data_IF_526278480006
#
_entry.id   IF_526278480006
#
_cell.length_a   1.000
_cell.length_b   1.000
_cell.length_c   1.000
_cell.angle_alpha   90.00
_cell.angle_beta   90.00
_cell.angle_gamma   90.00
#
_symmetry.space_group_name_H-M   'P 1'
#
loop_
_entity.id
_entity.type
_entity.pdbx_description
1 polymer ?
#
# COMPACT_ATOMS: atom_id res chain seq x y z
N UNK A 1 -1.04 -23.24 7.99
CA UNK A 1 0.03 -22.95 9.02
C UNK A 1 1.66 -22.43 8.27
N UNK A 2 1.44 -21.68 7.15
CA UNK A 2 2.34 -21.02 6.48
C UNK A 2 2.44 -19.72 7.05
N UNK A 3 1.43 -18.93 7.76
CA UNK A 3 1.33 -17.93 8.52
C UNK A 3 2.18 -17.62 10.08
N UNK A 4 2.92 -16.75 10.23
CA UNK A 4 3.53 -16.69 11.78
C UNK A 4 3.36 -15.50 12.03
N UNK A 5 3.34 -15.16 13.83
CA UNK A 5 3.53 -13.86 14.34
C UNK A 5 4.89 -13.44 14.25
N UNK A 6 5.27 -11.91 14.08
CA UNK A 6 7.03 -11.25 14.05
C UNK A 6 6.12 -10.07 14.74
N UNK A 7 7.51 -10.10 16.05
CA UNK A 7 7.39 -9.51 17.12
C UNK A 7 8.63 -8.85 16.90
N UNK A 8 8.25 -6.81 16.81
CA UNK A 8 9.07 -6.37 17.22
C UNK A 8 8.93 -5.88 18.14
N UNK A 9 10.19 -4.45 18.73
CA UNK A 9 9.81 -3.76 19.98
C UNK A 9 8.77 -2.76 19.73
N UNK A 10 8.20 -2.55 19.11
CA UNK A 10 7.07 -1.45 18.74
C UNK A 10 5.62 -2.17 18.76
N UNK A 11 5.62 -3.34 17.72
CA UNK A 11 4.61 -3.43 17.39
C UNK A 11 4.49 -5.60 16.48
N UNK A 12 3.42 -5.68 16.93
CA UNK A 12 3.72 -7.69 15.86
C UNK A 12 2.55 -7.23 14.85
N UNK A 13 3.36 -7.73 13.83
CA UNK A 13 3.33 -8.06 12.40
C UNK A 13 2.94 -9.72 12.11
N UNK A 14 2.49 -9.62 10.98
CA UNK A 14 2.92 -11.16 10.54
C UNK A 14 3.64 -11.41 9.10
N UNK A 15 4.24 -12.55 9.20
CA UNK A 15 5.13 -13.38 8.93
C UNK A 15 4.88 -14.55 7.45
N UNK A 16 5.04 -14.14 6.66
CA UNK A 16 4.46 -15.96 5.68
C UNK A 16 5.83 -16.74 5.38
N UNK A 17 5.86 -17.85 5.58
CA UNK A 17 6.88 -18.81 5.71
C UNK A 17 6.91 -19.57 4.58
N UNK A 18 7.78 -19.50 3.41
CA UNK A 18 8.14 -20.02 2.20
C UNK A 18 9.22 -21.14 2.22
N UNK A 19 9.92 -21.66 3.62
CA UNK A 19 10.53 -22.81 3.45
C UNK A 19 10.72 -22.86 4.87
N UNK A 20 11.64 -24.16 5.45
CA UNK A 20 11.90 -24.22 6.77
C UNK A 20 12.59 -23.28 7.93
N UNK A 21 13.30 -22.86 6.84
CA UNK A 21 14.53 -21.65 7.50
C UNK A 21 13.85 -20.29 6.91
N UNK A 22 12.94 -19.77 5.85
CA UNK A 22 13.08 -18.47 5.26
C UNK A 22 11.50 -18.08 5.76
N UNK A 23 11.24 -17.05 5.94
CA UNK A 23 10.19 -16.20 6.24
C UNK A 23 9.71 -14.91 5.45
N UNK A 24 8.99 -14.56 4.45
CA UNK A 24 8.92 -13.32 4.07
C UNK A 24 8.40 -12.52 5.30
N UNK A 25 8.17 -10.74 5.11
CA UNK A 25 7.73 -10.02 5.71
C UNK A 25 7.72 -9.10 5.01
N UNK A 26 6.75 -7.76 5.16
CA UNK A 26 7.32 -6.20 4.66
C UNK A 26 8.40 -5.96 5.33
N UNK A 27 9.34 -4.53 4.53
CA UNK A 27 10.33 -4.11 4.49
C UNK A 27 10.10 -3.35 5.39
N UNK A 28 8.74 -2.10 6.05
CA UNK A 28 8.10 -1.67 6.94
C UNK A 28 8.04 -2.48 7.94
N UNK A 29 7.74 -3.61 8.48
CA UNK A 29 8.02 -4.20 9.63
C UNK A 29 9.81 -4.31 10.38
N UNK A 30 10.16 -4.59 9.53
CA UNK A 30 11.84 -4.96 9.29
C UNK A 30 12.68 -3.78 9.82
N UNK A 31 12.19 -2.81 8.97
CA UNK A 31 12.96 -1.36 9.74
C UNK A 31 14.51 -1.72 9.40
N UNK A 32 15.39 -0.57 10.72
CA UNK A 32 16.47 -1.19 11.17
C UNK A 32 17.08 -2.48 12.21
N UNK A 33 15.85 -2.97 12.67
CA UNK A 33 15.85 -4.49 13.74
C UNK A 33 17.08 -5.28 13.04
N UNK A 34 17.53 -5.54 13.85
CA UNK A 34 19.21 -6.96 13.82
C UNK A 34 17.99 -8.40 13.77
N UNK A 35 17.31 -8.22 14.88
CA UNK A 35 16.76 -9.67 15.26
C UNK A 35 14.85 -9.25 15.81
N UNK A 36 14.65 -10.93 15.54
CA UNK A 36 13.01 -10.87 15.26
C UNK A 36 12.76 -12.41 16.46
N UNK A 37 11.18 -11.89 16.87
CA UNK A 37 10.91 -13.19 17.73
C UNK A 37 9.70 -13.51 16.83
N UNK A 38 9.76 -14.66 16.41
CA UNK A 38 9.20 -15.69 15.23
C UNK A 38 8.06 -16.14 16.41
N UNK A 39 6.38 -16.11 16.18
CA UNK A 39 5.86 -17.18 17.03
C UNK A 39 4.80 -17.77 15.95
N UNK A 40 4.68 -19.23 16.13
CA UNK A 40 4.25 -20.03 15.42
C UNK A 40 2.87 -20.32 16.28
N UNK A 41 2.31 -21.20 14.79
CA UNK A 41 0.40 -21.22 15.61
C UNK A 41 0.86 -22.36 16.93
N UNK A 42 1.66 -23.30 16.35
CA UNK A 42 1.30 -24.19 17.46
C UNK A 42 2.68 -24.12 19.09
N UNK A 43 2.51 -22.06 18.69
CA UNK A 43 3.03 -22.01 20.26
C UNK A 43 4.25 -21.71 20.30
N UNK A 44 5.27 -22.56 19.45
CA UNK A 44 6.41 -22.50 19.52
C UNK A 44 6.90 -21.21 19.37
N UNK A 45 7.98 -20.60 19.51
CA UNK A 45 8.76 -18.98 19.20
C UNK A 45 10.47 -19.28 19.06
N UNK A 46 10.53 -19.22 17.92
CA UNK A 46 11.71 -18.77 17.54
C UNK A 46 12.80 -17.23 17.36
N UNK A 47 13.78 -16.87 17.38
CA UNK A 47 14.66 -15.55 16.85
C UNK A 47 14.87 -15.90 14.95
N UNK A 48 14.18 -14.97 14.75
CA UNK A 48 15.10 -14.36 12.93
C UNK A 48 15.80 -13.80 13.03
N UNK A 49 16.62 -13.19 11.87
CA UNK A 49 17.19 -12.53 11.45
C UNK A 49 17.57 -11.88 10.23
N UNK A 50 16.95 -10.38 9.78
CA UNK A 50 17.34 -10.15 8.42
C UNK A 50 18.19 -10.46 7.82
N UNK A 51 18.04 -10.79 6.42
CA UNK A 51 18.65 -10.99 5.22
C UNK A 51 18.59 -9.59 4.39
N UNK A 52 20.25 -8.72 3.91
CA UNK A 52 20.26 -7.61 3.28
C UNK A 52 19.96 -7.69 1.88
N UNK A 53 18.71 -6.98 1.38
CA UNK A 53 19.10 -6.38 -0.30
C UNK A 53 18.69 -5.39 -0.52
N UNK A 54 19.07 -5.09 -1.73
CA UNK A 54 19.42 -3.45 -2.20
C UNK A 54 17.12 -3.44 -3.12
N UNK A 55 16.47 -4.41 -3.21
CA UNK A 55 15.76 -4.37 -4.46
C UNK A 55 14.33 -3.56 -3.65
N UNK A 56 13.81 -2.21 -4.28
CA UNK A 56 13.39 -1.55 -4.06
C UNK A 56 11.61 -1.60 -3.35
N UNK A 57 11.18 -2.93 -3.53
CA UNK A 57 10.07 -3.50 -3.15
C UNK A 57 10.21 -3.34 -1.55
N UNK A 58 8.86 -2.91 -0.83
CA UNK A 58 8.56 -2.96 0.93
C UNK A 58 8.35 -4.78 1.21
N UNK A 59 9.24 -5.55 0.52
CA UNK A 59 9.56 -7.08 1.21
C UNK A 59 10.78 -7.13 1.44
N UNK A 60 10.98 -7.97 2.78
CA UNK A 60 11.64 -8.21 3.47
C UNK A 60 11.95 -10.19 3.89
N UNK A 61 13.31 -10.34 3.38
CA UNK A 61 13.22 -11.86 4.41
C UNK A 61 13.77 -12.04 5.24
N UNK A 62 13.31 -12.78 6.38
CA UNK A 62 14.09 -13.59 7.61
C UNK A 62 14.34 -14.74 7.40
N UNK A 63 15.89 -15.26 7.82
CA UNK A 63 15.95 -16.26 8.13
C UNK A 63 16.15 -17.01 9.78
N UNK A 64 15.75 -18.07 9.93
CA UNK A 64 15.91 -18.90 11.37
C UNK A 64 17.10 -18.90 11.80
N UNK A 65 17.93 -19.90 10.99
CA UNK A 65 18.82 -19.90 10.49
C UNK A 65 20.49 -18.63 10.50
N UNK A 66 21.88 -19.22 10.56
CA UNK A 66 22.64 -18.41 10.28
C UNK A 66 23.04 -19.12 8.91
N UNK A 67 22.89 -19.70 8.68
CA UNK A 67 22.94 -20.32 7.10
C UNK A 67 21.67 -20.60 6.28
N UNK A 68 21.82 -20.04 5.07
CA UNK A 68 20.78 -19.29 4.41
C UNK A 68 20.38 -20.53 3.21
N UNK A 69 19.70 -21.76 3.09
CA UNK A 69 19.01 -22.52 2.09
C UNK A 69 18.16 -21.38 0.94
N UNK A 70 18.43 -20.88 0.23
CA UNK A 70 17.46 -20.89 -1.14
C UNK A 70 16.98 -21.67 -1.34
N UNK A 71 15.57 -21.43 -1.40
CA UNK A 71 14.79 -22.45 -2.35
C UNK A 71 15.13 -22.69 -3.65
N UNK A 72 15.32 -23.75 -4.42
CA UNK A 72 15.37 -23.70 -6.33
C UNK A 72 14.59 -23.28 -6.84
N UNK A 73 12.99 -23.41 -6.35
CA UNK A 73 11.78 -22.91 -6.91
C UNK A 73 10.91 -22.82 -5.37
N UNK A 74 9.99 -21.61 -5.93
CA UNK A 74 8.96 -21.14 -5.40
C UNK A 74 7.65 -21.44 -6.05
N UNK A 75 6.80 -22.22 -5.97
CA UNK A 75 5.27 -22.08 -6.77
C UNK A 75 4.29 -20.92 -6.23
N UNK A 76 4.36 -19.81 -7.41
CA UNK A 76 3.57 -19.10 -6.69
C UNK A 76 2.54 -19.11 -7.79
N UNK A 77 0.97 -18.37 -7.79
CA UNK A 77 -0.01 -17.96 -8.58
C UNK A 77 0.60 -17.14 -9.87
N UNK A 78 0.32 -17.32 -10.80
CA UNK A 78 0.51 -16.16 -12.18
C UNK A 78 -0.93 -15.74 -12.62
N UNK A 79 -1.72 -16.21 -11.74
CA UNK A 79 -3.11 -15.41 -11.92
C UNK A 79 -3.67 -14.66 -10.58
N UNK A 80 -3.55 -13.19 -11.75
CA UNK A 80 -3.91 -12.16 -11.02
C UNK A 80 -5.41 -11.65 -11.06
N UNK A 81 -6.23 -12.62 -10.61
CA UNK A 81 -7.62 -12.27 -11.28
C UNK A 81 -8.76 -13.33 -9.97
N UNK A 82 -9.72 -12.64 -10.12
CA UNK A 82 -10.79 -13.80 -9.26
C UNK A 82 -10.90 -12.63 -7.96
N UNK A 83 -11.16 -13.47 -6.84
CA UNK A 83 -11.41 -13.44 -5.58
C UNK A 83 -10.38 -13.77 -5.12
N UNK A 84 -9.55 -12.83 -3.82
CA UNK A 84 -8.35 -13.85 -3.10
C UNK A 84 -9.16 -13.64 -1.47
N UNK A 85 -8.80 -13.87 -1.15
CA UNK A 85 -8.35 -14.51 0.96
C UNK A 85 -7.14 -13.78 1.48
N UNK A 86 -7.28 -13.31 2.19
CA UNK A 86 -5.81 -13.19 3.19
C UNK A 86 -5.79 -13.23 4.70
N UNK A 87 -4.66 -14.16 4.65
CA UNK A 87 -4.39 -15.01 6.15
C UNK A 87 -3.16 -13.91 6.53
N UNK A 88 -3.54 -13.79 7.92
CA UNK A 88 -2.36 -13.04 8.92
C UNK A 88 -2.53 -13.50 10.09
N UNK A 89 -1.79 -13.54 10.73
CA UNK A 89 -1.54 -13.36 12.56
C UNK A 89 -2.68 -12.36 12.95
N UNK A 90 -3.29 -13.03 13.97
CA UNK A 90 -4.14 -12.58 14.90
C UNK A 90 -3.88 -12.63 16.14
N UNK A 91 -3.37 -11.04 16.71
CA UNK A 91 -2.82 -10.87 18.17
C UNK A 91 -3.96 -11.66 18.98
N UNK A 92 -4.73 -11.01 18.87
CA UNK A 92 -5.76 -11.59 20.10
C UNK A 92 -6.09 -12.83 20.27
N UNK A 93 -6.13 -13.42 19.46
CA UNK A 93 -6.17 -14.92 19.40
C UNK A 93 -4.83 -16.23 19.07
N UNK A 94 -3.67 -14.99 19.01
CA UNK A 94 -2.30 -15.83 18.74
C UNK A 94 -2.51 -17.11 17.99
N UNK A 95 -2.81 -16.76 16.81
CA UNK A 95 -3.18 -17.62 15.74
C UNK A 95 -3.19 -17.05 14.65
N UNK A 96 -3.37 -17.77 13.43
CA UNK A 96 -3.62 -17.36 12.02
C UNK A 96 -5.14 -17.26 12.06
N UNK A 97 -5.92 -16.08 11.63
CA UNK A 97 -7.19 -15.98 11.08
C UNK A 97 -7.16 -15.70 9.44
N UNK A 98 -7.84 -16.27 8.64
CA UNK A 98 -8.65 -15.95 7.39
C UNK A 98 -9.39 -15.06 7.60
N UNK A 99 -9.01 -13.69 7.19
CA UNK A 99 -10.23 -12.82 6.34
C UNK A 99 -11.02 -12.93 5.46
N UNK A 100 -12.25 -12.04 5.17
CA UNK A 100 -13.25 -12.33 4.13
C UNK A 100 -12.62 -11.62 2.73
N UNK A 101 -12.69 -12.73 2.12
CA UNK A 101 -12.49 -12.41 0.70
C UNK A 101 -12.69 -11.12 -0.47
N UNK A 102 -11.87 -10.63 -0.81
CA UNK A 102 -12.67 -9.61 -1.52
C UNK A 102 -12.18 -9.48 -3.53
N UNK A 103 -12.30 -9.05 -4.03
CA UNK A 103 -11.84 -8.60 -5.58
C UNK A 103 -10.89 -8.17 -5.68
N UNK A 104 -9.76 -8.09 -6.91
CA UNK A 104 -9.06 -7.57 -7.48
C UNK A 104 -9.49 -6.31 -8.19
N UNK A 105 -9.14 -5.20 -7.90
CA UNK A 105 -9.51 -3.64 -8.53
C UNK A 105 -8.43 -3.79 -9.26
N UNK A 106 -7.75 -3.70 -9.34
CA UNK A 106 -6.12 -3.29 -10.04
C UNK A 106 -4.87 -3.59 -9.59
N UNK A 107 -3.77 -3.70 -10.57
CA UNK A 107 -2.29 -3.91 -10.33
C UNK A 107 -1.66 -3.21 -11.12
N UNK A 108 -0.29 -2.81 -10.98
CA UNK A 108 0.41 -2.03 -11.85
C UNK A 108 1.39 -3.21 -11.90
N UNK A 109 2.00 -3.18 -13.53
CA UNK A 109 3.00 -3.82 -14.06
C UNK A 109 4.42 -4.20 -13.09
N UNK A 110 4.43 -4.87 -12.25
CA UNK A 110 5.93 -4.83 -11.67
C UNK A 110 6.78 -5.15 -12.56
N UNK A 111 7.27 -5.29 -13.58
CA UNK A 111 8.27 -5.26 -14.56
C UNK A 111 8.68 -3.63 -15.17
N UNK A 112 7.86 -2.92 -15.21
CA UNK A 112 8.15 -1.36 -14.73
C UNK A 112 7.83 -0.90 -14.06
N UNK A 113 6.96 -1.19 -12.46
CA UNK A 113 6.97 -0.50 -11.49
C UNK A 113 7.24 -1.23 -10.27
N UNK A 114 8.64 -1.50 -9.99
CA UNK A 114 9.06 -2.81 -8.66
C UNK A 114 8.28 -3.08 -7.50
N UNK A 115 7.89 -1.36 -7.28
CA UNK A 115 6.81 -1.16 -6.03
C UNK A 115 4.91 -1.07 -6.20
N UNK A 116 4.94 -1.56 -7.71
CA UNK A 116 3.77 -1.37 -7.99
C UNK A 116 2.76 -2.91 -7.03
N UNK A 117 1.52 -2.73 -7.23
CA UNK A 117 0.54 -3.67 -5.98
C UNK A 117 -0.31 -4.56 -6.66
N UNK A 118 -0.88 -5.11 -5.82
CA UNK A 118 -2.52 -5.24 -6.19
C UNK A 118 -3.07 -4.84 -5.33
N UNK A 119 -4.22 -4.08 -6.15
CA UNK A 119 -5.12 -3.41 -4.95
C UNK A 119 -6.57 -4.24 -4.82
N UNK A 120 -7.07 -4.79 -3.73
CA UNK A 120 -8.08 -5.49 -3.62
C UNK A 120 -9.45 -4.90 -2.53
N UNK A 121 -10.54 -5.40 -2.56
CA UNK A 121 -11.38 -5.11 -1.25
C UNK A 121 -11.47 -6.33 -0.53
N UNK A 122 -10.54 -7.55 -0.44
CA UNK A 122 -9.92 -8.35 0.76
C UNK A 122 -10.02 -7.64 2.08
N UNK A 123 -10.56 -7.78 2.90
CA UNK A 123 -10.18 -7.18 4.21
C UNK A 123 -8.49 -7.35 4.78
N UNK A 124 -8.41 -6.45 5.66
CA UNK A 124 -7.10 -6.23 6.27
C UNK A 124 -7.35 -5.39 7.26
N UNK A 125 -6.97 -6.10 8.55
CA UNK A 125 -6.59 -5.24 9.88
C UNK A 125 -5.16 -4.87 10.06
N UNK A 126 -5.06 -3.74 11.31
CA UNK A 126 -3.59 -3.41 11.02
C UNK A 126 -2.80 -4.46 11.83
N UNK A 127 -1.29 -4.97 11.71
CA UNK A 127 -1.07 -5.93 12.34
C UNK A 127 -1.08 -7.30 11.12
N UNK A 128 -1.77 -7.16 10.57
CA UNK A 128 -1.52 -7.75 8.99
C UNK A 128 -0.39 -7.49 8.32
N UNK A 129 0.35 -6.87 8.19
CA UNK A 129 1.47 -6.28 7.06
C UNK A 129 2.09 -7.53 7.00
N UNK A 130 2.91 -8.59 6.43
CA UNK A 130 3.81 -9.68 5.80
C UNK A 130 2.76 -10.85 6.09
N UNK A 131 1.71 -11.08 5.83
CA UNK A 131 0.81 -11.89 5.54
C UNK A 131 0.31 -12.51 4.49
N UNK A 132 -0.26 -13.33 3.86
CA UNK A 132 0.07 -14.14 2.63
C UNK A 132 -1.58 -13.57 2.10
N UNK A 133 -1.89 -13.13 1.31
CA UNK A 133 -2.98 -13.52 0.12
C UNK A 133 -3.17 -14.52 -0.65
N UNK A 134 -4.09 -15.69 -0.68
CA UNK A 134 -4.02 -16.44 -1.76
C UNK A 134 -5.49 -16.72 -2.48
N UNK A 135 -5.28 -16.98 -3.71
CA UNK A 135 -6.26 -17.54 -4.94
C UNK A 135 -8.08 -18.16 -4.15
N UNK A 136 -8.56 -18.26 -4.41
CA UNK A 136 -9.41 -19.52 -4.37
C UNK A 136 -9.04 -21.20 -4.50
N UNK A 137 -7.88 -20.95 -5.11
CA UNK A 137 -7.45 -22.87 -5.15
C UNK A 137 -6.16 -22.91 -3.96
N UNK A 138 -6.24 -21.53 -3.08
CA UNK A 138 -4.84 -21.65 -2.10
C UNK A 138 -3.65 -20.91 -2.42
N UNK A 139 -3.17 -21.27 -4.12
CA UNK A 139 -1.95 -20.43 -4.29
C UNK A 139 -1.89 -19.03 -4.27
N UNK A 140 -0.50 -18.92 -3.50
CA UNK A 140 0.43 -17.68 -3.18
C UNK A 140 -0.01 -16.38 -4.27
N UNK A 141 -0.91 -15.36 -4.08
CA UNK A 141 -0.60 -14.42 -5.21
C UNK A 141 0.38 -13.32 -4.20
N UNK A 142 0.32 -13.07 -3.32
CA UNK A 142 0.93 -11.74 -2.22
C UNK A 142 1.00 -11.81 -1.20
N UNK A 143 2.11 -10.85 -0.70
CA UNK A 143 2.47 -10.11 0.34
C UNK A 143 1.03 -9.07 1.85
N UNK A 144 0.48 -8.85 2.27
CA UNK A 144 -0.31 -8.14 2.67
C UNK A 144 0.64 -7.05 2.79
N UNK A 145 0.60 -5.60 2.06
CA UNK A 145 1.19 -4.62 2.94
C UNK A 145 0.72 -3.36 3.93
N UNK A 146 -0.86 -3.10 3.02
CA UNK A 146 -1.44 -1.82 3.68
C UNK A 146 -2.64 -1.68 3.19
N UNK A 147 -3.60 -0.69 3.37
CA UNK A 147 -4.19 -0.77 3.03
C UNK A 147 -5.45 0.75 3.81
N UNK A 148 -6.05 1.03 3.48
CA UNK A 148 -7.28 2.10 4.23
C UNK A 148 -8.36 1.40 4.84
N UNK A 149 -8.79 0.33 4.66
CA UNK A 149 -9.65 -0.73 5.28
C UNK A 149 -11.26 -1.01 3.73
N UNK A 150 -10.99 -0.24 3.15
CA UNK A 150 -11.70 -0.43 1.60
C UNK A 150 -11.21 -1.17 0.73
N UNK A 151 -10.25 -0.33 0.43
CA UNK A 151 -9.11 -0.99 -0.60
C UNK A 151 -7.46 -1.12 0.23
N UNK A 152 -7.74 -2.22 0.07
CA UNK A 152 -5.89 -2.78 0.42
C UNK A 152 -4.83 -3.26 -0.40
N UNK A 153 -3.67 -3.24 -0.12
CA UNK A 153 -2.58 -3.64 -0.75
C UNK A 153 -1.51 -4.85 -1.00
N UNK A 154 -1.03 -5.07 -2.18
CA UNK A 154 -0.81 -6.82 -1.50
C UNK A 154 0.49 -6.36 -2.62
N UNK A 155 1.53 -6.74 -2.37
CA UNK A 155 2.86 -7.18 -2.70
C UNK A 155 2.85 -8.44 -3.62
N UNK A 156 3.34 -8.53 -4.85
CA UNK A 156 2.76 -9.53 -6.19
C UNK A 156 4.17 -10.52 -5.82
N UNK A 157 3.95 -11.81 -4.93
CA UNK A 157 4.44 -12.91 -4.74
C UNK A 157 5.77 -13.25 -5.48
N UNK A 158 5.39 -12.76 -6.83
CA UNK A 158 6.44 -13.09 -7.84
C UNK A 158 7.73 -12.61 -7.71
N UNK A 159 7.91 -11.31 -6.69
CA UNK A 159 8.90 -10.11 -6.27
C UNK A 159 9.49 -11.12 -5.77
N UNK A 160 9.56 -12.06 -4.98
CA UNK A 160 10.44 -12.51 -4.15
C UNK A 160 11.15 -13.16 -4.40
N UNK A 161 11.55 -13.48 -5.84
CA UNK A 161 12.52 -13.98 -6.72
C UNK A 161 13.69 -12.65 -6.79
N UNK A 162 12.95 -11.46 -6.89
CA UNK A 162 14.17 -10.46 -6.92
C UNK A 162 14.72 -10.09 -5.72
N UNK A 163 13.76 -10.10 -4.80
CA UNK A 163 14.66 -10.08 -3.45
C UNK A 163 15.84 -10.82 -3.22
N UNK A 164 14.99 -12.02 -3.50
CA UNK A 164 16.69 -13.13 -3.20
C UNK A 164 17.84 -13.01 -4.18
N UNK A 165 17.63 -12.96 -5.31
CA UNK A 165 18.39 -12.46 -6.29
C UNK A 165 19.32 -11.07 -5.94
N UNK A 166 18.69 -10.13 -5.04
CA UNK A 166 19.80 -8.96 -4.75
C UNK A 166 19.93 -9.68 -3.47
N UNK A 167 19.49 -10.38 -2.72
CA UNK A 167 20.25 -10.62 -1.25
C UNK A 167 21.72 -10.89 -1.21
N UNK A 168 22.30 -10.33 -0.06
CA UNK A 168 24.31 -9.99 -0.80
C UNK A 168 24.20 -9.55 0.95
N UNK A 169 25.54 -9.92 1.58
CA UNK A 169 26.04 -8.95 2.70
C UNK A 169 26.72 -7.93 2.46
N UNK A 170 27.06 -7.85 1.30
CA UNK A 170 27.70 -6.27 0.62
C UNK A 170 26.49 -5.04 0.62
N UNK A 171 25.10 -5.23 0.88
CA UNK A 171 23.80 -4.53 0.91
C UNK A 171 23.74 -3.87 2.45
N UNK A 172 24.27 -4.68 3.39
CA UNK A 172 24.23 -5.02 4.82
C UNK A 172 24.15 -3.33 5.74
N UNK A 173 25.03 -2.39 5.22
CA UNK A 173 25.09 -0.73 5.31
C UNK A 173 23.90 -0.08 5.05
N UNK A 174 23.35 -0.29 3.47
CA UNK A 174 22.50 0.40 2.93
C UNK A 174 21.68 -0.04 3.18
N UNK A 175 20.85 -1.63 3.75
CA UNK A 175 19.97 -1.94 4.12
C UNK A 175 19.26 -1.32 5.78
N UNK A 176 20.36 -1.39 6.57
CA UNK A 176 20.11 -0.96 8.10
C UNK A 176 19.98 1.01 7.57
N UNK A 177 20.54 1.36 7.07
CA UNK A 177 20.36 2.85 6.36
C UNK A 177 19.07 3.20 6.15
N UNK A 178 18.56 2.49 4.93
CA UNK A 178 17.45 2.40 4.52
C UNK A 178 16.34 2.48 5.90
N UNK A 179 16.06 1.18 6.31
CA UNK A 179 15.34 0.89 7.63
C UNK A 179 15.73 1.40 8.71
N UNK A 180 16.43 2.43 8.82
CA UNK A 180 16.01 3.56 9.56
C UNK A 180 15.12 4.89 9.18
N UNK A 181 15.75 5.10 7.95
CA UNK A 181 14.91 6.11 7.15
C UNK A 181 13.10 5.52 7.09
N UNK A 182 12.89 4.50 7.09
CA UNK A 182 12.03 4.19 7.12
C UNK A 182 10.92 4.23 8.84
N UNK A 183 12.17 3.76 9.68
CA UNK A 183 11.18 3.61 10.79
C UNK A 183 11.09 5.48 11.43
N UNK A 184 12.61 6.05 11.22
CA UNK A 184 12.15 7.58 11.48
C UNK A 184 10.81 8.01 10.88
N UNK A 185 10.78 7.86 9.62
CA UNK A 185 9.69 8.56 8.61
C UNK A 185 8.26 8.00 9.52
N UNK A 186 7.91 6.68 9.76
CA UNK A 186 6.57 5.39 10.31
C UNK A 186 6.72 6.83 11.52
N UNK A 187 7.72 6.98 12.90
CA UNK A 187 7.50 7.67 14.25
C UNK A 187 7.60 8.64 13.45
N UNK A 188 7.59 9.60 12.83
CA UNK A 188 7.27 11.25 12.83
C UNK A 188 5.87 11.41 12.19
N UNK A 189 5.46 10.29 11.31
CA UNK A 189 3.84 10.59 10.91
C UNK A 189 2.94 10.12 12.10
N UNK A 190 3.42 9.17 12.71
CA UNK A 190 2.34 9.05 13.99
C UNK A 190 2.39 10.11 14.86
N UNK A 191 3.68 10.71 15.13
CA UNK A 191 3.32 11.97 15.89
C UNK A 191 2.76 12.80 15.15
N UNK A 192 2.41 13.11 14.08
CA UNK A 192 1.55 13.82 13.22
C UNK A 192 0.07 13.87 12.76
N UNK A 193 0.52 12.15 13.30
CA UNK A 193 -1.13 11.76 13.07
C UNK A 193 -2.13 11.69 14.53
N UNK A 194 -1.14 11.93 15.42
CA UNK A 194 -1.82 12.31 16.92
C UNK A 194 -1.81 14.04 17.37
N UNK A 195 -1.32 14.70 16.47
CA UNK A 195 -1.10 16.24 16.63
C UNK A 195 -2.60 16.60 15.67
N UNK A 196 -2.87 17.52 16.58
CA UNK A 196 -4.65 18.43 16.04
C UNK A 196 -4.08 19.69 15.30
N UNK A 197 -3.69 20.64 14.42
CA UNK A 197 -3.07 21.69 13.88
C UNK A 197 -2.16 22.10 13.56
N UNK A 198 -1.23 21.84 14.36
CA UNK A 198 0.15 22.66 14.29
C UNK A 198 1.21 22.01 14.35
N UNK A 199 1.69 20.58 13.18
CA UNK A 199 2.53 20.13 13.58
C UNK A 199 4.34 21.20 14.03
N UNK A 200 5.07 20.54 14.57
CA UNK A 200 6.54 21.72 14.54
C UNK A 200 6.89 21.47 13.32
N UNK A 201 7.82 22.57 12.97
CA UNK A 201 7.90 22.75 11.84
C UNK A 201 9.46 21.34 12.10
N UNK A 202 10.30 20.80 13.36
CA UNK A 202 10.71 19.74 12.78
C UNK A 202 10.65 18.08 12.35
N UNK A 203 9.24 18.18 13.13
CA UNK A 203 8.49 17.25 12.66
C UNK A 203 8.07 17.24 11.52
N UNK A 204 7.63 18.40 10.72
CA UNK A 204 7.38 18.50 9.10
C UNK A 204 8.79 18.35 8.46
N UNK A 205 9.87 19.05 9.04
CA UNK A 205 11.26 18.55 7.94
C UNK A 205 11.88 16.99 8.26
N UNK A 206 11.77 16.69 9.36
CA UNK A 206 11.82 15.04 9.26
C UNK A 206 11.39 14.17 8.92
N UNK A 207 9.65 14.18 8.81
CA UNK A 207 8.85 13.59 7.79
C UNK A 207 9.34 14.17 6.03
N UNK A 208 9.19 15.07 5.61
CA UNK A 208 9.55 15.41 4.29
C UNK A 208 11.29 14.64 3.96
N UNK A 209 12.56 14.95 4.82
CA UNK A 209 13.42 14.17 4.71
C UNK A 209 13.46 12.54 5.02
N UNK A 210 12.55 11.85 6.00
CA UNK A 210 12.99 10.34 5.87
C UNK A 210 12.08 9.83 4.95
N UNK A 211 11.09 10.11 4.49
CA UNK A 211 9.87 9.76 3.96
C UNK A 211 10.25 9.90 2.58
N UNK A 212 10.59 10.66 2.16
CA UNK A 212 11.86 10.71 0.59
C UNK A 212 12.63 9.89 0.60
N UNK A 213 13.63 9.87 1.87
CA UNK A 213 14.83 8.90 1.82
C UNK A 213 14.32 7.29 2.11
N UNK A 214 13.21 7.12 2.74
CA UNK A 214 12.89 5.94 2.79
C UNK A 214 12.51 4.90 1.53
N UNK A 215 12.41 5.44 0.71
CA UNK A 215 11.81 5.12 -1.30
C UNK A 215 10.90 4.16 -0.90
N UNK A 216 9.94 4.14 0.70
CA UNK A 216 8.72 3.45 0.43
C UNK A 216 7.48 3.92 0.16
N UNK A 217 6.86 3.23 -1.13
CA UNK A 217 5.59 3.89 -1.61
C UNK A 217 4.64 3.70 -0.14
N UNK A 218 4.44 2.94 0.51
CA UNK A 218 3.46 3.15 1.59
C UNK A 218 3.80 4.75 2.40
N UNK A 219 4.61 4.65 2.86
CA UNK A 219 5.41 6.08 3.61
C UNK A 219 5.38 7.11 2.76
N UNK A 220 5.95 7.30 1.53
CA UNK A 220 5.60 8.19 0.55
C UNK A 220 4.10 9.16 0.43
N UNK A 221 3.49 7.96 0.57
CA UNK A 221 2.22 7.81 0.08
C UNK A 221 0.93 8.92 1.64
N UNK A 222 1.47 8.09 2.79
CA UNK A 222 1.12 8.90 3.96
C UNK A 222 1.62 10.01 4.41
N UNK A 223 2.82 10.25 4.15
CA UNK A 223 3.33 11.95 3.92
C UNK A 223 2.84 12.53 2.97
N UNK A 224 2.28 12.23 1.98
CA UNK A 224 1.51 13.22 0.88
C UNK A 224 0.69 13.27 1.95
N UNK A 225 -0.70 12.73 1.92
CA UNK A 225 -1.67 13.22 2.69
C UNK A 225 -1.69 13.04 3.99
N UNK A 226 -0.47 13.06 4.92
CA UNK A 226 -0.39 14.03 6.07
C UNK A 226 -0.15 15.52 5.72
N UNK A 227 0.54 16.19 4.50
CA UNK A 227 0.86 17.08 3.98
C UNK A 227 -0.55 17.92 3.52
N UNK A 228 -1.20 17.09 3.23
CA UNK A 228 -2.98 17.24 2.35
C UNK A 228 -3.50 17.59 3.62
N UNK A 229 -3.72 17.42 4.61
CA UNK A 229 -4.46 17.15 5.76
C UNK A 229 -3.69 18.18 6.46
N UNK A 230 -2.89 18.56 6.43
CA UNK A 230 -2.16 19.95 7.05
C UNK A 230 -2.34 21.14 6.36
N UNK A 231 -2.59 21.14 4.81
CA UNK A 231 -2.98 22.57 3.94
C UNK A 231 -1.64 22.55 3.18
N UNK A 232 -0.54 21.84 3.20
CA UNK A 232 1.22 22.32 2.84
C UNK A 232 0.85 21.08 0.68
N UNK A 233 0.16 21.95 0.09
CA UNK A 233 -0.47 21.20 -1.05
C UNK A 233 0.87 20.77 -1.83
N UNK A 234 1.79 21.81 -1.40
CA UNK A 234 3.32 21.44 -2.56
C UNK A 234 3.56 20.54 -1.73
N UNK A 235 4.14 20.08 -0.69
CA UNK A 235 4.93 19.03 -0.17
C UNK A 235 3.90 17.56 -0.38
N UNK A 236 2.26 17.93 -0.38
CA UNK A 236 1.39 16.90 -0.85
C UNK A 236 1.18 16.55 -1.68
N UNK A 237 1.57 17.38 -3.12
CA UNK A 237 1.57 17.32 -4.47
C UNK A 237 2.79 16.13 -4.61
N UNK A 238 4.10 16.93 -4.17
CA UNK A 238 5.35 16.06 -4.39
C UNK A 238 5.43 14.61 -4.39
N UNK A 239 4.64 14.39 -2.66
CA UNK A 239 4.74 12.91 -2.34
C UNK A 239 3.67 12.17 -3.13
N UNK A 240 2.54 12.52 -3.80
CA UNK A 240 1.77 11.91 -4.10
C UNK A 240 1.72 11.90 -5.17
N UNK A 241 2.83 12.83 -6.16
CA UNK A 241 3.08 12.16 -7.21
C UNK A 241 3.91 11.15 -7.61
N UNK A 242 4.67 11.31 -6.23
CA UNK A 242 5.49 10.39 -6.47
C UNK A 242 4.70 8.93 -6.01
N UNK A 243 4.09 8.80 -5.42
CA UNK A 243 3.47 7.84 -4.63
C UNK A 243 3.11 7.31 -6.05
N UNK A 244 1.83 7.92 -7.01
CA UNK A 244 1.69 7.39 -8.08
C UNK A 244 2.68 7.04 -9.29
N UNK A 245 3.93 7.51 -9.29
CA UNK A 245 4.94 7.36 -10.02
C UNK A 245 6.01 5.77 -10.07
N UNK A 246 5.48 5.55 -8.27
CA UNK A 246 5.92 4.28 -7.83
C UNK A 246 4.63 3.11 -8.23
N UNK A 247 3.29 3.45 -7.88
CA UNK A 247 2.22 2.62 -8.13
C UNK A 247 0.89 3.29 -9.12
N UNK A 248 1.26 3.17 -10.59
CA UNK A 248 0.55 4.64 -11.20
C UNK A 248 -1.07 3.82 -10.93
N UNK A 249 -1.38 2.48 -10.87
CA UNK A 249 -2.69 1.89 -10.70
C UNK A 249 -3.36 1.71 -9.53
N UNK A 250 -2.62 2.48 -7.88
CA UNK A 250 -3.25 2.50 -7.22
C UNK A 250 -4.27 3.73 -6.86
N UNK A 251 -5.67 3.21 -6.38
CA UNK A 251 -7.30 3.75 -6.54
C UNK A 251 -6.66 4.97 -5.40
N UNK A 252 -6.08 4.63 -4.66
CA UNK A 252 -5.87 5.50 -2.70
C UNK A 252 -4.78 6.55 -3.28
N UNK A 253 -3.72 6.43 -3.88
CA UNK A 253 -3.00 7.13 -3.95
C UNK A 253 -3.51 8.37 -5.26
N UNK A 254 -3.92 7.64 -6.24
CA UNK A 254 -5.05 8.24 -7.43
C UNK A 254 -5.88 9.58 -7.02
N UNK A 255 -6.61 9.03 -5.74
CA UNK A 255 -7.88 9.63 -4.83
C UNK A 255 -7.22 10.65 -4.59
N UNK A 256 -6.26 10.48 -3.80
CA UNK A 256 -5.60 11.80 -2.97
C UNK A 256 -4.95 12.95 -3.58
N UNK A 257 -4.09 12.33 -4.41
CA UNK A 257 -3.51 13.29 -5.61
C UNK A 257 -4.64 13.81 -6.06
N UNK A 258 -5.37 13.36 -6.83
CA UNK A 258 -6.84 14.22 -7.13
C UNK A 258 -7.43 15.15 -6.24
N UNK A 259 -7.94 15.01 -4.85
CA UNK A 259 -7.99 15.83 -4.12
C UNK A 259 -7.07 16.93 -3.87
N UNK A 260 -6.02 16.67 -3.76
CA UNK A 260 -4.70 18.03 -3.89
C UNK A 260 -5.09 18.80 -5.24
N UNK A 261 -4.74 18.31 -6.40
CA UNK A 261 -5.08 18.86 -7.60
C UNK A 261 -6.25 19.85 -7.66
N UNK A 262 -7.33 19.50 -6.93
CA UNK A 262 -8.49 19.59 -6.88
C UNK A 262 -8.45 21.21 -6.03
N UNK A 263 -7.75 20.85 -4.68
CA UNK A 263 -7.93 22.08 -3.40
C UNK A 263 -6.84 23.02 -4.32
N UNK A 264 -5.86 22.77 -4.81
CA UNK A 264 -4.68 23.55 -5.40
C UNK A 264 -5.19 24.09 -7.06
N UNK A 265 -6.58 24.10 -7.00
CA UNK A 265 -7.19 24.64 -8.33
C UNK A 265 -6.29 24.18 -9.71
N UNK A 266 -6.00 23.10 -9.55
CA UNK A 266 -5.22 22.49 -11.07
C UNK A 266 -6.14 21.31 -11.87
N UNK A 267 -6.88 22.06 -12.04
CA UNK A 267 -8.31 20.59 -12.39
C UNK A 267 -7.85 19.80 -14.08
N UNK A 268 -6.67 20.82 -14.49
CA UNK A 268 -6.06 20.21 -15.85
C UNK A 268 -5.39 18.98 -15.45
N UNK A 269 -5.08 19.07 -14.36
CA UNK A 269 -4.16 17.65 -13.96
C UNK A 269 -4.74 16.89 -13.15
N UNK A 270 -5.66 17.41 -12.75
CA UNK A 270 -6.86 16.62 -12.40
C UNK A 270 -7.41 15.40 -13.22
N UNK A 271 -8.04 15.69 -14.22
CA UNK A 271 -8.67 15.11 -15.00
C UNK A 271 -8.52 14.01 -15.23
N UNK A 272 -7.20 13.54 -15.96
CA UNK A 272 -6.25 12.12 -16.15
C UNK A 272 -6.06 10.91 -15.30
N UNK A 273 -6.73 11.87 -13.33
CA UNK A 273 -6.68 10.63 -12.76
C UNK A 273 -8.06 10.39 -12.47
N UNK A 274 -8.91 11.13 -12.46
CA UNK A 274 -10.47 11.48 -12.39
C UNK A 274 -11.18 9.90 -13.39
N UNK A 275 -10.42 10.47 -14.93
CA UNK A 275 -10.73 9.64 -15.74
C UNK A 275 -9.99 8.23 -15.64
N UNK A 276 -9.03 7.77 -14.82
CA UNK A 276 -8.04 7.06 -14.20
C UNK A 276 -9.32 5.83 -13.68
N UNK A 277 -9.98 7.16 -12.13
CA UNK A 277 -10.71 6.49 -11.10
C UNK A 277 -12.11 5.78 -11.26
N UNK A 278 -12.30 6.12 -12.48
CA UNK A 278 -14.24 6.25 -12.97
C UNK A 278 -14.09 5.31 -13.68
N UNK A 279 -12.89 4.70 -13.87
CA UNK A 279 -12.80 3.20 -14.24
C UNK A 279 -12.55 2.10 -13.45
N UNK A 280 -11.75 2.36 -12.46
CA UNK A 280 -10.69 1.20 -11.21
C UNK A 280 -12.02 1.09 -10.42
N UNK A 281 -13.12 2.64 -9.88
CA UNK A 281 -13.81 2.52 -8.60
C UNK A 281 -15.07 3.26 -8.49
N UNK A 282 -15.56 2.99 -10.16
CA UNK A 282 -17.06 3.58 -10.38
C UNK A 282 -17.95 4.14 -9.52
N UNK A 283 -17.85 2.97 -8.30
CA UNK A 283 -19.18 3.07 -7.45
C UNK A 283 -18.29 4.01 -5.73
N UNK A 284 -17.54 4.80 -6.19
CA UNK A 284 -17.10 5.38 -5.48
C UNK A 284 -17.21 6.77 -4.96
N UNK A 285 -17.97 7.11 -4.02
CA UNK A 285 -19.28 8.56 -4.70
C UNK A 285 -17.90 9.75 -4.34
N UNK A 286 -17.06 9.72 -3.97
CA UNK A 286 -15.82 10.76 -3.86
C UNK A 286 -15.29 10.95 -5.47
N UNK A 287 -14.91 9.87 -5.95
CA UNK A 287 -14.50 9.74 -7.31
C UNK A 287 -15.78 10.09 -7.80
N UNK A 288 -16.67 10.19 -8.14
CA UNK A 288 -17.99 10.39 -9.03
C UNK A 288 -18.43 12.19 -8.75
N UNK A 289 -18.35 12.63 -7.33
CA UNK A 289 -18.53 13.88 -6.72
C UNK A 289 -17.39 14.48 -7.89
N UNK A 290 -16.35 14.27 -7.84
CA UNK A 290 -14.88 14.67 -8.28
C UNK A 290 -15.13 15.03 -10.14
N UNK A 291 -15.67 13.56 -10.42
CA UNK A 291 -16.09 13.48 -11.72
C UNK A 291 -16.59 14.50 -12.09
N UNK A 292 -17.79 15.06 -11.61
CA UNK A 292 -19.17 15.55 -12.17
C UNK A 292 -18.94 16.75 -12.07
N UNK A 293 -17.54 17.55 -10.76
CA UNK A 293 -16.79 19.12 -10.70
C UNK A 293 -15.77 19.28 -12.09
N UNK A 294 -15.03 18.18 -13.01
CA UNK A 294 -13.98 18.30 -13.01
C UNK A 294 -14.70 18.30 -14.80
N UNK A 295 -16.02 17.74 -14.62
CA UNK A 295 -16.45 17.78 -16.31
C UNK A 295 -17.18 18.87 -16.55
N UNK A 296 -17.83 19.48 -15.55
CA UNK A 296 -18.51 20.55 -15.58
C UNK A 296 -17.33 21.67 -15.63
N UNK A 297 -16.54 22.51 -14.92
CA UNK A 297 -15.28 23.10 -14.84
C UNK A 297 -14.56 23.51 -16.19
N UNK A 298 -14.15 22.15 -16.51
CA UNK A 298 -13.49 22.11 -18.15
C UNK A 298 -14.38 22.05 -19.37
N UNK A 299 -15.91 21.87 -18.99
CA UNK A 299 -16.71 21.64 -20.28
C UNK A 299 -16.32 20.43 -21.25
N UNK A 300 -15.86 19.03 -20.36
CA UNK A 300 -15.37 18.06 -20.82
C UNK A 300 -17.01 17.04 -20.85
N UNK A 301 -17.60 17.48 -22.42
CA UNK A 301 -18.78 16.35 -22.57
C UNK A 301 -18.82 15.29 -22.23
N UNK A 302 -17.59 14.40 -22.98
CA UNK A 302 -17.53 13.38 -23.08
C UNK A 302 -17.26 12.63 -21.23
N UNK A 303 -16.84 13.19 -20.71
CA UNK A 303 -16.33 12.95 -19.09
C UNK A 303 -17.85 13.15 -18.15
N UNK A 304 -18.28 14.08 -18.76
CA UNK A 304 -20.10 14.59 -18.37
C UNK A 304 -21.07 13.07 -18.80
N UNK A 305 -20.77 13.27 -19.58
CA UNK A 305 -22.35 11.69 -19.73
C UNK A 305 -21.34 10.53 -19.27
N UNK A 306 -20.39 10.55 -19.40
CA UNK A 306 -19.71 8.74 -18.66
C UNK A 306 -20.01 9.17 -17.31
N UNK A 307 -19.94 10.46 -16.49
CA UNK A 307 -20.08 10.22 -14.70
C UNK A 307 -21.23 10.33 -14.57
N UNK A 308 -22.28 10.87 -15.55
CA UNK A 308 -23.88 10.93 -14.89
C UNK A 308 -24.41 9.55 -15.80
N UNK A 309 -23.90 8.33 -16.42
CA UNK A 309 -24.00 7.51 -16.23
C UNK A 309 -23.93 6.79 -15.34
N UNK A 310 -22.66 6.45 -14.98
CA UNK A 310 -22.53 5.96 -13.88
C UNK A 310 -23.29 6.06 -12.16
N UNK A 311 -23.32 7.52 -12.70
CA UNK A 311 -24.25 7.83 -11.14
C UNK A 311 -25.51 7.29 -10.92
N UNK A 312 -26.09 7.31 -12.28
CA UNK A 312 -27.47 6.31 -12.82
C UNK A 312 -27.39 5.23 -11.90
N UNK A 313 -26.32 4.52 -11.88
CA UNK A 313 -25.85 3.62 -11.28
C UNK A 313 -25.93 3.43 -9.76
N UNK A 314 -24.50 3.81 -9.70
CA UNK A 314 -24.18 3.68 -8.39
C UNK A 314 -24.51 5.25 -7.31
N UNK A 315 -24.72 5.88 -7.66
CA UNK A 315 -25.48 7.11 -7.06
C UNK A 315 -26.61 7.75 -7.14
N UNK A 316 -27.49 7.10 -7.26
CA UNK A 316 -28.89 7.58 -7.96
C UNK A 316 -29.84 8.89 -7.34
N UNK A 317 -29.34 8.94 -5.61
CA UNK A 317 -30.26 10.50 -5.02
C UNK A 317 -29.41 11.42 -5.33
N UNK A 318 -27.92 11.11 -5.58
CA UNK A 318 -26.83 12.97 -6.17
C UNK A 318 -27.48 12.84 -7.65
N UNK A 319 -28.00 12.24 -8.47
CA UNK A 319 -27.91 11.80 -9.87
C UNK A 319 -28.58 13.76 -10.17
N UNK A 320 -29.75 13.97 -9.77
CA UNK A 320 -30.64 15.13 -10.54
C UNK A 320 -29.82 16.49 -10.04
N UNK A 321 -28.87 16.34 -8.82
CA UNK A 321 -27.56 17.44 -8.61
C UNK A 321 -27.35 18.08 -9.23
N UNK A 322 -26.09 16.43 -9.94
CA UNK A 322 -25.27 16.64 -10.70
C UNK A 322 -25.63 16.76 -12.14
N UNK A 323 -26.75 16.63 -12.80
CA UNK A 323 -27.34 16.85 -13.88
C UNK A 323 -27.17 18.42 -13.75
N UNK A 324 -28.23 18.62 -12.85
CA UNK A 324 -28.20 20.54 -12.58
C UNK A 324 -26.62 21.17 -12.63
N UNK A 325 -25.58 20.65 -12.23
CA UNK A 325 -24.31 21.27 -12.19
C UNK A 325 -24.12 21.38 -13.21
N UNK A 326 -23.65 19.93 -14.49
CA UNK A 326 -22.97 19.92 -15.71
C UNK A 326 -24.10 21.06 -16.24
N UNK A 327 -25.93 20.78 -16.34
CA UNK A 327 -26.16 21.84 -17.40
C UNK A 327 -26.04 23.25 -17.04
N UNK A 328 -25.65 23.48 -16.10
CA UNK A 328 -25.30 25.29 -15.83
C UNK A 328 -24.04 25.78 -15.95
N UNK A 329 -22.91 24.73 -16.27
CA UNK A 329 -21.87 24.48 -17.11
C UNK A 329 -21.67 24.64 -17.92
N UNK A 330 -22.47 24.21 -19.39
CA UNK A 330 -22.34 24.05 -20.66
C UNK A 330 -23.41 25.46 -20.79
#
# INVERSE_FOLDING_TARGET
>A
DKVVGIKTPMMIASGTIINDNLIITNRHVVEDHKQFIIKFNDGKIKKAFPLAHNFPADLALLTLNKELEVPNELFFSNKIKGLINVVAFDQGRNSNRIYNKGKIISFSDIQKYPQGRIHTTAKSLPGNSGGVAVDEDGNFVGILASGDGNINEIIPIVLINDVLKNTKDKYKNQFLKTGKFIRLCADNLDISFNTNKNLDEKITKNIDNYCWKSNNKQLIDQAGQTFGRLGDLKRSTKFLEKSVELDPMSPNSLLSLAITYHIDRKIEKERPLIKRLLKLTPENPQVLRLGVQVAGILKDKEMSSNVLDLMSVYNKDALPLAEKFIDNAF
#
